data_IF_047589227496
#
_entry.id   IF_047589227496
#
_cell.length_a   1.000
_cell.length_b   1.000
_cell.length_c   1.000
_cell.angle_alpha   90.00
_cell.angle_beta   90.00
_cell.angle_gamma   90.00
#
_symmetry.space_group_name_H-M   'P 1'
#
loop_
_entity.id
_entity.type
_entity.pdbx_description
1 polymer ?
#
# COMPACT_ATOMS: atom_id res chain seq x y z
N UNK A 1 30.46 -12.14 -3.32
CA UNK A 1 29.57 -12.22 -2.37
C UNK A 1 28.71 -13.54 -2.70
N UNK A 2 28.11 -14.64 -2.72
CA UNK A 2 26.81 -15.07 -2.85
C UNK A 2 25.87 -15.30 -2.12
N UNK A 3 24.24 -14.60 -2.27
CA UNK A 3 23.46 -14.86 -1.40
C UNK A 3 23.06 -16.02 -1.71
N UNK A 4 22.50 -17.36 -1.49
CA UNK A 4 21.26 -18.33 -0.88
C UNK A 4 20.18 -17.62 -0.79
N UNK A 5 19.46 -18.52 -2.21
CA UNK A 5 17.87 -18.50 -1.45
C UNK A 5 17.19 -19.31 -0.93
N UNK A 6 16.41 -19.30 -0.08
CA UNK A 6 15.64 -20.10 0.84
C UNK A 6 14.47 -20.29 0.58
N UNK A 7 13.44 -18.97 0.39
CA UNK A 7 12.13 -18.97 -0.25
C UNK A 7 11.68 -18.52 -1.62
N UNK A 8 12.65 -18.55 -2.12
CA UNK A 8 12.14 -18.10 -3.97
C UNK A 8 12.91 -18.49 -4.45
N UNK A 9 12.32 -18.90 -6.14
CA UNK A 9 12.81 -19.67 -6.95
C UNK A 9 13.65 -18.86 -8.20
N UNK A 10 14.74 -19.11 -8.43
CA UNK A 10 15.73 -17.93 -9.48
C UNK A 10 14.69 -17.82 -10.75
N UNK A 11 14.94 -16.87 -11.56
CA UNK A 11 13.87 -16.35 -12.62
C UNK A 11 12.39 -16.23 -12.01
N UNK A 12 11.85 -16.85 -10.85
CA UNK A 12 10.56 -16.43 -10.79
C UNK A 12 10.14 -14.90 -9.54
N UNK A 13 9.04 -14.46 -9.39
CA UNK A 13 8.71 -13.36 -8.94
C UNK A 13 8.57 -14.19 -7.44
N UNK A 14 9.11 -13.16 -6.35
CA UNK A 14 8.46 -13.95 -4.83
C UNK A 14 6.95 -14.04 -4.53
N UNK A 15 6.33 -13.30 -5.61
CA UNK A 15 4.30 -13.37 -5.72
C UNK A 15 3.89 -14.03 -6.70
N UNK A 16 4.98 -15.05 -7.41
CA UNK A 16 4.35 -15.66 -8.33
C UNK A 16 3.33 -17.18 -7.55
N UNK A 17 2.91 -17.50 -6.57
CA UNK A 17 2.15 -18.27 -5.93
C UNK A 17 1.31 -17.49 -5.24
N UNK A 18 1.20 -16.34 -5.41
CA UNK A 18 -0.26 -15.66 -4.33
C UNK A 18 -1.15 -15.10 -5.11
N UNK A 19 -2.09 -15.39 -5.13
CA UNK A 19 -3.56 -14.83 -6.07
C UNK A 19 -3.73 -13.32 -5.23
N UNK A 20 -3.53 -12.14 -6.29
CA UNK A 20 -3.94 -11.14 -5.63
C UNK A 20 -5.39 -11.04 -6.29
N UNK A 21 -6.25 -10.38 -5.80
CA UNK A 21 -8.03 -9.44 -6.40
C UNK A 21 -7.70 -7.84 -6.11
N UNK A 22 -8.60 -7.18 -7.11
CA UNK A 22 -8.59 -5.45 -6.60
C UNK A 22 -9.92 -5.94 -5.71
N UNK A 23 -9.46 -4.57 -4.67
CA UNK A 23 -10.74 -4.27 -3.97
C UNK A 23 -10.74 -2.39 -3.39
N UNK A 24 -12.34 -2.31 -3.43
CA UNK A 24 -12.02 -1.04 -2.74
C UNK A 24 -12.24 -0.70 -1.51
N UNK A 25 -11.30 0.44 -0.96
CA UNK A 25 -11.73 1.02 0.71
C UNK A 25 -12.32 2.16 0.73
N UNK A 26 -12.74 2.16 1.70
CA UNK A 26 -13.96 2.87 1.96
C UNK A 26 -13.93 3.40 3.28
N UNK A 27 -13.75 5.13 3.62
CA UNK A 27 -14.55 4.84 5.09
C UNK A 27 -15.32 6.67 5.01
N UNK A 28 -16.68 6.27 5.88
CA UNK A 28 -17.74 6.87 5.59
C UNK A 28 -17.78 7.70 7.35
N UNK A 29 -18.61 8.73 6.94
CA UNK A 29 -18.70 9.48 8.16
C UNK A 29 -20.45 8.37 8.61
N UNK A 30 -21.04 9.15 9.87
CA UNK A 30 -21.90 8.53 10.24
C UNK A 30 -23.17 8.88 9.50
N UNK A 31 -23.49 10.15 8.82
CA UNK A 31 -24.47 10.55 8.26
C UNK A 31 -24.20 9.74 6.45
N UNK A 32 -23.22 8.87 6.49
CA UNK A 32 -22.93 8.00 4.88
C UNK A 32 -22.26 8.63 4.14
N UNK A 33 -22.00 10.12 4.13
CA UNK A 33 -20.76 10.89 3.09
C UNK A 33 -19.59 10.26 3.34
N UNK A 34 -18.52 10.21 2.24
CA UNK A 34 -17.25 9.67 2.13
C UNK A 34 -16.38 10.57 2.62
N UNK A 35 -15.34 10.29 3.52
CA UNK A 35 -14.12 10.44 3.75
C UNK A 35 -12.83 10.40 3.02
N UNK A 36 -13.50 8.84 2.98
CA UNK A 36 -11.54 8.37 2.23
C UNK A 36 -12.58 7.34 1.05
N UNK A 37 -12.12 6.96 -0.20
CA UNK A 37 -12.23 5.88 -1.10
C UNK A 37 -11.02 5.67 -1.93
N UNK A 38 -10.71 4.62 -2.38
CA UNK A 38 -9.38 4.16 -2.77
C UNK A 38 -10.11 2.67 -3.59
N UNK A 39 -9.70 3.08 -4.75
CA UNK A 39 -10.43 1.74 -5.83
C UNK A 39 -9.54 0.98 -6.41
N UNK A 40 -9.53 0.29 -6.36
CA UNK A 40 -8.64 -0.92 -7.60
C UNK A 40 -7.03 -0.89 -6.89
N UNK A 41 -7.13 -1.38 -5.67
CA UNK A 41 -6.41 -1.92 -4.44
C UNK A 41 -6.06 -3.18 -4.48
N UNK A 42 -4.64 -3.60 -5.18
CA UNK A 42 -4.62 -4.85 -5.38
C UNK A 42 -4.04 -5.66 -3.94
N UNK A 43 -4.29 -6.76 -3.41
CA UNK A 43 -4.41 -7.35 -2.26
C UNK A 43 -4.44 -8.68 -2.82
N UNK A 44 -3.44 -9.64 -1.60
CA UNK A 44 -3.74 -10.84 -1.80
C UNK A 44 -5.04 -11.53 -1.57
N UNK A 45 -5.61 -12.36 -2.01
CA UNK A 45 -6.95 -13.21 -2.23
C UNK A 45 -7.37 -13.11 -0.39
N UNK A 46 -6.76 -14.08 -0.15
CA UNK A 46 -6.81 -14.25 1.40
C UNK A 46 -7.04 -13.05 2.77
N UNK A 47 -7.01 -12.13 1.94
CA UNK A 47 -6.81 -10.73 2.77
C UNK A 47 -8.38 -10.77 3.20
N UNK A 48 -8.66 -10.70 4.31
CA UNK A 48 -10.04 -9.43 4.68
C UNK A 48 -10.20 -8.45 4.39
N UNK A 49 -11.58 -7.86 4.34
CA UNK A 49 -11.36 -6.73 3.97
C UNK A 49 -10.88 -5.74 5.04
N UNK A 50 -11.24 -6.44 6.02
CA UNK A 50 -10.23 -5.00 7.08
C UNK A 50 -9.16 -5.38 7.14
N UNK A 51 -8.65 -6.11 6.49
CA UNK A 51 -6.85 -6.08 6.28
C UNK A 51 -6.41 -5.06 5.10
N UNK A 52 -7.34 -5.13 3.99
CA UNK A 52 -7.25 -4.45 2.96
C UNK A 52 -7.16 -2.64 3.12
N UNK A 53 -8.66 -2.76 4.38
CA UNK A 53 -8.45 -1.22 4.52
C UNK A 53 -7.53 -0.52 5.68
N UNK A 54 -6.78 -1.71 6.67
CA UNK A 54 -5.64 -1.30 7.21
C UNK A 54 -4.75 -0.69 6.40
N UNK A 55 -4.48 -1.04 4.95
CA UNK A 55 -3.18 -1.45 4.07
C UNK A 55 -3.19 0.15 3.54
N UNK A 56 -4.87 0.29 3.18
CA UNK A 56 -4.96 1.35 2.64
C UNK A 56 -5.20 2.81 3.05
N UNK A 57 -5.27 2.37 4.16
CA UNK A 57 -5.48 3.77 5.36
C UNK A 57 -4.15 4.18 5.90
N UNK A 58 -3.35 2.92 6.29
CA UNK A 58 -2.18 3.19 7.08
C UNK A 58 -0.92 4.14 5.61
N UNK A 59 -1.12 3.12 4.62
CA UNK A 59 0.44 3.44 3.65
C UNK A 59 -0.32 3.86 2.04
N UNK A 60 -1.65 4.15 1.70
CA UNK A 60 -2.58 4.46 0.45
C UNK A 60 -2.85 6.00 0.56
N UNK A 61 -3.54 6.39 1.72
CA UNK A 61 -4.40 7.50 2.31
C UNK A 61 -2.92 8.08 2.82
N UNK A 62 -2.76 9.44 1.90
CA UNK A 62 -1.89 10.10 1.76
C UNK A 62 -2.10 11.95 2.33
N UNK A 63 -3.31 11.55 3.79
CA UNK A 63 -3.65 12.61 4.86
C UNK A 63 -2.41 13.01 5.18
N UNK A 64 -2.07 14.61 5.24
CA UNK A 64 -0.87 14.94 5.69
C UNK A 64 0.46 14.84 4.76
N UNK A 65 0.56 14.15 3.79
CA UNK A 65 1.44 14.51 2.83
C UNK A 65 1.42 15.63 1.94
N UNK A 66 1.88 16.07 1.47
CA UNK A 66 2.14 17.60 0.44
C UNK A 66 2.06 17.17 -1.05
N UNK A 67 0.81 17.52 -1.30
CA UNK A 67 0.68 17.11 -2.67
C UNK A 67 1.73 18.21 -3.64
N UNK A 68 2.98 19.43 -3.29
CA UNK A 68 3.97 19.79 -3.50
C UNK A 68 5.03 19.63 -2.92
N UNK A 69 6.33 19.77 -3.04
CA UNK A 69 7.55 19.43 -2.15
C UNK A 69 8.20 21.28 -2.87
N UNK A 70 8.60 21.66 -1.61
CA UNK A 70 9.17 22.72 -2.10
C UNK A 70 10.81 22.35 -1.21
N UNK A 71 11.74 23.02 -2.47
CA UNK A 71 13.15 22.82 -1.97
C UNK A 71 13.63 23.51 -0.79
N UNK A 72 14.03 22.89 0.28
CA UNK A 72 14.67 23.76 1.31
C UNK A 72 15.65 23.48 1.77
N UNK A 73 16.73 24.39 1.93
CA UNK A 73 18.37 23.99 2.46
C UNK A 73 18.45 22.59 2.99
N UNK A 74 19.18 22.21 3.20
CA UNK A 74 19.69 21.36 4.07
C UNK A 74 20.72 21.24 4.49
N UNK A 75 21.30 21.80 5.62
CA UNK A 75 23.11 22.57 5.56
C UNK A 75 24.02 21.21 5.96
N UNK A 76 23.15 20.59 6.59
CA UNK A 76 23.25 18.77 7.88
C UNK A 76 23.31 17.10 7.18
N UNK A 77 22.69 17.35 5.37
CA UNK A 77 22.74 16.51 4.62
C UNK A 77 23.96 16.48 4.16
N UNK A 78 24.87 15.40 3.76
CA UNK A 78 26.48 15.42 2.93
C UNK A 78 25.87 15.50 1.57
#
# INVERSE_FOLDING_TARGET
>A
MRIERRNTTAGQSPYAGIDFRLTTSEIRNPDGSVVFRLENVEVPQFWSQVASDVLAQKYFRKAGVAAKLKKVEEETVP
#
